data_IF_027835217890
#
_entry.id   IF_027835217890
#
_cell.length_a   1.000
_cell.length_b   1.000
_cell.length_c   1.000
_cell.angle_alpha   90.00
_cell.angle_beta   90.00
_cell.angle_gamma   90.00
#
_symmetry.space_group_name_H-M   'P 1'
#
loop_
_entity.id
_entity.type
_entity.pdbx_description
1 polymer ?
#
# COMPACT_ATOMS: atom_id res chain seq x y z
N UNK A 1 11.61 -9.17 -3.55
CA UNK A 1 11.80 -8.49 -2.61
C UNK A 1 12.45 -7.75 -2.66
N UNK A 2 12.76 -6.69 -3.22
CA UNK A 2 13.90 -5.54 -3.22
C UNK A 2 14.06 -4.42 -1.77
N UNK A 3 14.38 -4.60 -0.98
CA UNK A 3 14.89 -4.03 0.61
C UNK A 3 14.18 -4.68 1.61
N UNK A 4 15.35 -5.70 2.15
CA UNK A 4 15.25 -6.29 3.34
C UNK A 4 14.92 -5.99 4.82
N UNK A 5 14.74 -4.57 4.75
CA UNK A 5 14.12 -4.04 6.46
C UNK A 5 12.80 -4.52 6.79
N UNK A 6 12.36 -3.77 8.19
CA UNK A 6 11.22 -4.74 8.79
C UNK A 6 10.05 -5.03 8.13
N UNK A 7 9.63 -4.44 7.05
CA UNK A 7 8.90 -4.46 6.01
C UNK A 7 9.13 -5.17 4.96
N UNK A 8 9.93 -5.63 4.60
CA UNK A 8 10.48 -6.73 3.21
C UNK A 8 10.38 -7.85 3.93
N UNK A 9 11.51 -7.97 5.17
CA UNK A 9 11.15 -9.40 5.64
C UNK A 9 10.09 -10.22 6.10
N UNK A 10 8.73 -8.40 6.73
CA UNK A 10 7.90 -9.26 7.20
C UNK A 10 6.88 -9.33 6.14
N UNK A 11 7.03 -8.77 5.32
CA UNK A 11 6.32 -9.34 4.29
C UNK A 11 7.19 -10.87 3.15
N UNK A 12 7.78 -11.07 3.52
CA UNK A 12 8.54 -12.51 2.78
C UNK A 12 7.82 -13.38 3.76
N UNK A 13 8.18 -13.28 5.12
CA UNK A 13 7.62 -14.08 6.11
C UNK A 13 5.98 -14.34 5.98
N UNK A 14 5.25 -13.50 5.73
CA UNK A 14 3.81 -13.32 5.50
C UNK A 14 3.20 -14.09 3.97
N UNK A 15 4.26 -13.93 3.00
CA UNK A 15 4.45 -14.08 1.88
C UNK A 15 4.65 -16.09 1.74
N UNK A 16 5.45 -16.33 2.44
CA UNK A 16 5.48 -17.81 2.34
C UNK A 16 4.81 -18.36 3.07
N UNK A 17 4.31 -18.11 4.23
CA UNK A 17 3.07 -18.94 4.81
C UNK A 17 1.70 -18.87 3.83
N UNK A 18 1.34 -18.20 2.70
CA UNK A 18 0.07 -18.27 2.05
C UNK A 18 0.16 -18.79 1.08
N UNK A 19 1.68 -19.88 0.58
CA UNK A 19 1.44 -20.96 -0.34
C UNK A 19 1.55 -20.54 -1.30
N UNK A 20 1.31 -19.09 -1.98
CA UNK A 20 1.25 -18.52 -3.11
C UNK A 20 2.09 -18.44 -4.26
N UNK A 21 3.57 -17.93 -3.72
CA UNK A 21 4.52 -18.49 -4.61
C UNK A 21 5.60 -19.88 -4.61
N UNK A 22 5.99 -20.24 -5.37
CA UNK A 22 7.47 -21.39 -5.49
C UNK A 22 8.42 -20.80 -5.14
N UNK A 23 8.87 -19.38 -5.47
CA UNK A 23 9.62 -18.93 -5.39
C UNK A 23 9.90 -17.35 -4.64
N UNK A 24 10.52 -16.85 -3.94
CA UNK A 24 11.02 -15.80 -3.94
C UNK A 24 12.36 -15.61 -3.35
N UNK A 25 12.67 -14.47 -3.99
CA UNK A 25 14.06 -13.63 -4.17
C UNK A 25 14.18 -12.65 -3.17
N UNK A 26 15.28 -12.21 -2.01
CA UNK A 26 15.30 -11.40 -1.62
C UNK A 26 16.55 -10.55 -2.25
N UNK A 27 16.51 -8.95 -2.62
CA UNK A 27 16.70 -8.41 -2.69
C UNK A 27 17.50 -6.96 -1.92
N UNK A 28 19.06 -6.68 -1.42
CA UNK A 28 19.15 -5.37 -0.56
C UNK A 28 20.44 -5.27 -1.18
N UNK A 29 20.26 -3.73 -0.84
CA UNK A 29 22.24 -3.23 -0.93
C UNK A 29 22.84 -3.65 -0.39
N UNK A 30 22.30 -4.03 1.27
CA UNK A 30 23.29 -5.02 1.87
C UNK A 30 23.11 -6.62 1.83
N UNK A 31 24.21 -7.35 0.90
CA UNK A 31 24.00 -8.23 0.45
C UNK A 31 23.77 -9.48 1.50
N UNK A 32 24.62 -9.23 2.56
CA UNK A 32 24.68 -9.82 4.04
C UNK A 32 23.55 -10.03 4.34
N UNK A 33 22.83 -8.55 5.00
CA UNK A 33 21.13 -8.68 5.21
C UNK A 33 20.31 -9.14 4.61
N UNK A 34 20.31 -9.27 3.21
CA UNK A 34 19.46 -10.34 2.34
C UNK A 34 19.86 -11.65 2.45
N UNK A 35 20.97 -12.30 2.62
CA UNK A 35 21.02 -13.33 2.95
C UNK A 35 20.58 -14.14 4.26
N UNK A 36 21.23 -13.03 5.42
CA UNK A 36 20.88 -13.35 6.64
C UNK A 36 18.96 -13.79 6.88
N UNK A 37 18.52 -13.03 6.20
CA UNK A 37 16.70 -12.61 6.01
C UNK A 37 16.18 -14.10 5.44
N UNK A 38 17.04 -14.34 4.36
CA UNK A 38 16.69 -15.37 3.73
C UNK A 38 16.55 -16.81 4.30
N UNK A 39 17.86 -16.91 4.91
CA UNK A 39 18.23 -18.34 5.53
C UNK A 39 17.25 -18.15 6.43
N UNK A 40 17.24 -17.14 7.80
CA UNK A 40 16.17 -17.16 9.00
C UNK A 40 14.81 -17.32 8.68
N UNK A 41 14.34 -16.78 7.52
CA UNK A 41 12.80 -16.89 7.29
C UNK A 41 12.62 -18.74 6.37
N UNK A 42 13.90 -19.07 5.11
CA UNK A 42 13.80 -20.38 4.99
C UNK A 42 13.59 -21.48 5.90
N UNK A 43 14.50 -20.92 7.18
CA UNK A 43 13.99 -22.12 8.10
C UNK A 43 12.57 -22.17 8.57
N UNK A 44 11.82 -21.84 8.47
CA UNK A 44 10.07 -22.06 8.27
C UNK A 44 9.55 -22.69 7.51
N UNK A 45 10.42 -22.89 6.28
CA UNK A 45 9.62 -23.83 4.83
C UNK A 45 8.88 -25.41 5.38
N UNK A 46 9.89 -25.81 6.34
CA UNK A 46 9.29 -26.84 6.57
C UNK A 46 7.65 -27.49 7.61
N UNK A 47 7.69 -25.99 7.90
CA UNK A 47 6.42 -26.05 8.19
C UNK A 47 5.47 -25.35 7.81
N UNK A 48 5.51 -25.21 6.28
CA UNK A 48 4.90 -24.00 5.16
C UNK A 48 5.12 -24.47 3.91
N UNK A 49 4.03 -23.94 2.51
CA UNK A 49 4.11 -24.81 1.51
C UNK A 49 5.75 -24.76 1.01
N UNK A 50 6.16 -25.73 0.07
CA UNK A 50 7.31 -26.38 -0.47
C UNK A 50 7.49 -25.02 -1.11
N UNK A 51 8.61 -24.09 -1.12
CA UNK A 51 9.35 -22.84 -2.07
C UNK A 51 10.67 -22.76 -2.21
N UNK A 52 11.20 -21.85 -2.55
CA UNK A 52 12.68 -21.91 -2.40
C UNK A 52 12.63 -20.31 -2.08
N UNK A 53 13.61 -20.04 -1.11
CA UNK A 53 13.84 -18.59 -0.59
C UNK A 53 15.08 -17.96 -0.54
N UNK A 54 15.70 -17.30 -1.54
CA UNK A 54 17.39 -17.09 -1.24
C UNK A 54 17.28 -15.58 -1.47
N UNK A 55 18.79 -15.28 -1.10
CA UNK A 55 19.32 -13.84 -2.07
C UNK A 55 19.60 -13.87 -3.32
N UNK A 56 19.20 -12.97 -3.71
CA UNK A 56 19.62 -12.80 -5.25
C UNK A 56 20.00 -11.33 -5.89
N UNK A 57 20.04 -10.86 -7.02
CA UNK A 57 20.40 -9.84 -7.70
C UNK A 57 19.42 -9.75 -8.86
N UNK A 58 19.25 -8.55 -9.14
CA UNK A 58 18.44 -7.59 -10.12
C UNK A 58 18.58 -8.80 -11.37
N UNK A 59 19.29 -9.41 -11.69
CA UNK A 59 19.21 -10.57 -13.09
C UNK A 59 17.98 -11.44 -12.80
N UNK A 60 17.81 -11.94 -10.96
CA UNK A 60 16.45 -12.75 -11.02
C UNK A 60 15.29 -11.72 -11.24
N UNK A 61 15.25 -10.85 -11.33
CA UNK A 61 13.56 -9.86 -11.95
C UNK A 61 13.42 -9.94 -12.59
N UNK A 62 13.87 -10.47 -13.80
CA UNK A 62 13.62 -10.98 -15.38
C UNK A 62 12.14 -11.43 -15.77
N UNK A 63 12.35 -12.72 -14.79
CA UNK A 63 11.19 -13.78 -14.67
C UNK A 63 10.03 -13.79 -13.67
N UNK A 64 10.23 -12.84 -12.76
CA UNK A 64 9.60 -12.33 -11.91
C UNK A 64 7.97 -11.89 -12.27
N UNK A 65 6.84 -12.45 -11.50
CA UNK A 65 5.77 -12.30 -11.83
C UNK A 65 5.00 -10.88 -11.06
N UNK A 66 5.46 -10.40 -9.83
CA UNK A 66 5.74 -9.40 -9.02
C UNK A 66 7.17 -9.05 -8.61
N UNK A 67 7.40 -8.08 -8.55
CA UNK A 67 8.57 -7.08 -7.92
C UNK A 67 7.99 -6.07 -7.11
N UNK A 68 8.40 -6.02 -5.79
CA UNK A 68 7.61 -5.65 -4.55
C UNK A 68 9.05 -4.81 -4.05
N UNK A 69 8.57 -3.70 -4.15
CA UNK A 69 9.98 -2.16 -3.33
C UNK A 69 9.25 -1.65 -2.16
N UNK A 70 9.84 -2.36 -1.04
CA UNK A 70 10.42 -2.07 0.12
C UNK A 70 11.35 -1.18 0.59
N UNK A 71 12.07 -1.14 0.00
CA UNK A 71 13.83 -0.74 -0.14
C UNK A 71 13.41 1.09 -0.30
N UNK A 72 13.80 1.79 1.49
CA UNK A 72 13.26 3.35 1.64
C UNK A 72 13.63 3.61 2.48
N UNK A 73 14.23 4.79 2.87
CA UNK A 73 14.99 5.56 3.90
C UNK A 73 13.75 5.63 5.10
N UNK A 74 13.98 6.20 5.86
CA UNK A 74 12.90 6.03 7.32
C UNK A 74 13.22 7.71 7.27
N UNK A 75 12.16 8.59 7.99
CA UNK A 75 12.32 9.80 8.30
C UNK A 75 13.31 9.68 9.60
N UNK A 76 14.51 10.62 9.50
CA UNK A 76 14.99 11.01 10.72
C UNK A 76 14.90 11.91 11.42
N UNK A 77 15.11 12.33 12.87
CA UNK A 77 14.55 13.16 13.50
C UNK A 77 15.51 14.38 13.11
N UNK A 78 14.53 15.86 12.83
CA UNK A 78 14.94 16.89 12.11
C UNK A 78 14.72 17.21 10.70
N UNK A 79 14.53 15.69 9.98
CA UNK A 79 14.28 15.94 8.39
C UNK A 79 13.19 16.13 8.33
N UNK A 80 12.89 16.78 7.14
CA UNK A 80 11.39 17.62 6.68
C UNK A 80 11.16 16.25 5.44
N UNK A 81 9.62 16.29 5.59
CA UNK A 81 9.17 15.48 4.25
C UNK A 81 9.65 15.61 3.16
N UNK A 82 9.89 16.74 2.72
CA UNK A 82 10.66 16.80 1.29
C UNK A 82 12.25 15.92 1.04
N UNK A 83 12.94 16.50 2.27
CA UNK A 83 14.00 15.76 2.54
C UNK A 83 14.09 13.98 2.12
N UNK A 84 12.76 13.47 3.29
CA UNK A 84 12.36 12.33 2.77
C UNK A 84 11.88 12.03 1.25
N UNK A 85 11.43 12.71 0.75
CA UNK A 85 10.81 12.72 -0.45
C UNK A 85 11.99 12.10 -1.36
N UNK A 86 12.89 13.25 -1.67
CA UNK A 86 14.14 13.32 -2.57
C UNK A 86 15.00 12.21 -1.79
N UNK A 87 15.32 12.00 -0.96
CA UNK A 87 16.46 10.84 -0.63
C UNK A 87 15.63 9.51 -1.10
N UNK A 88 14.34 9.32 -0.93
CA UNK A 88 13.53 7.78 -1.47
C UNK A 88 13.50 7.76 -3.19
N UNK A 89 13.57 9.12 -3.73
CA UNK A 89 13.30 8.96 -5.07
C UNK A 89 14.84 8.99 -5.64
N UNK A 90 15.58 9.68 -5.03
CA UNK A 90 17.29 8.94 -5.17
C UNK A 90 17.42 7.65 -5.04
N UNK A 91 16.85 6.90 -4.07
CA UNK A 91 17.20 5.14 -4.12
C UNK A 91 16.09 4.66 -5.17
N UNK A 92 15.03 5.23 -5.55
CA UNK A 92 13.67 4.71 -6.76
C UNK A 92 14.82 5.37 -8.24
N UNK A 93 15.19 6.19 -7.90
CA UNK A 93 16.25 6.34 -9.46
C UNK A 93 17.35 5.26 -9.49
N UNK A 94 18.33 4.54 -8.20
CA UNK A 94 18.82 3.38 -8.10
C UNK A 94 17.94 2.44 -8.47
N UNK A 95 17.11 2.22 -8.70
CA UNK A 95 16.63 1.10 -7.79
C UNK A 95 15.62 0.77 -9.85
N UNK A 96 14.54 1.44 -10.13
CA UNK A 96 14.05 0.92 -11.29
C UNK A 96 14.50 1.14 -12.67
N UNK A 97 15.65 1.74 -13.19
CA UNK A 97 16.48 1.24 -14.42
C UNK A 97 16.98 -0.28 -14.25
N UNK A 98 17.44 -0.50 -12.82
CA UNK A 98 18.22 -1.89 -13.43
C UNK A 98 17.05 -3.03 -13.49
N UNK A 99 15.73 -2.73 -12.89
CA UNK A 99 14.57 -3.81 -13.29
C UNK A 99 14.25 -3.74 -14.93
N UNK A 100 14.46 -1.93 -15.29
CA UNK A 100 13.77 -2.30 -16.32
C UNK A 100 14.73 -2.80 -17.07
N UNK A 101 16.27 -2.30 -17.25
CA UNK A 101 17.46 -2.85 -18.41
C UNK A 101 16.67 -4.49 -18.09
N UNK A 102 16.43 -5.37 -17.32
CA UNK A 102 15.99 -6.49 -17.05
C UNK A 102 14.72 -7.11 -18.45
N UNK A 103 14.39 -6.29 -18.77
CA UNK A 103 12.75 -6.36 -19.22
C UNK A 103 12.27 -7.16 -18.73
N UNK A 104 11.75 -6.87 -17.42
CA UNK A 104 10.31 -6.82 -16.80
C UNK A 104 8.97 -6.33 -16.85
N UNK A 105 8.37 -7.56 -17.35
CA UNK A 105 7.05 -7.61 -17.73
C UNK A 105 6.05 -7.53 -16.41
N UNK A 106 6.35 -8.38 -15.45
CA UNK A 106 5.05 -8.32 -14.45
C UNK A 106 4.87 -6.88 -13.62
N UNK A 107 4.17 -6.99 -12.79
CA UNK A 107 3.46 -6.21 -11.69
C UNK A 107 4.84 -5.60 -10.99
N UNK A 108 5.12 -4.49 -10.97
CA UNK A 108 5.59 -3.54 -9.69
C UNK A 108 4.67 -3.15 -8.42
N UNK A 109 4.95 -3.38 -7.37
CA UNK A 109 4.49 -3.53 -6.01
C UNK A 109 5.47 -2.62 -4.95
N UNK A 110 4.87 -0.96 -4.85
CA UNK A 110 5.52 -0.30 -4.67
C UNK A 110 5.16 -0.56 -3.17
N UNK A 111 5.65 -0.08 -2.08
CA UNK A 111 5.48 0.01 -0.58
C UNK A 111 6.21 1.09 0.34
N UNK A 112 7.30 1.53 -0.19
CA UNK A 112 8.11 2.07 0.29
C UNK A 112 7.69 3.50 0.43
N UNK A 113 7.63 4.19 1.11
CA UNK A 113 7.13 6.09 1.62
C UNK A 113 8.02 7.11 1.11
N UNK A 114 6.96 7.88 0.51
CA UNK A 114 6.06 8.65 0.19
C UNK A 114 5.25 7.63 -1.08
N UNK A 115 4.30 6.93 -0.52
CA UNK A 115 4.32 5.74 -1.41
C UNK A 115 3.30 6.48 -2.66
N UNK A 116 2.59 7.45 -2.74
CA UNK A 116 1.95 7.70 -3.97
C UNK A 116 3.36 8.35 -4.87
N UNK A 117 4.19 9.18 -4.37
CA UNK A 117 5.20 9.65 -4.91
C UNK A 117 5.82 8.78 -5.62
N UNK A 118 6.38 7.97 -4.69
CA UNK A 118 7.41 6.93 -5.38
C UNK A 118 6.77 5.80 -6.20
N UNK A 119 5.11 5.41 -6.38
CA UNK A 119 4.65 5.07 -7.71
C UNK A 119 4.57 5.47 -8.41
N UNK A 120 4.37 7.31 -8.51
CA UNK A 120 4.42 8.09 -9.79
C UNK A 120 5.86 8.31 -10.33
N UNK A 121 6.09 8.06 -9.67
CA UNK A 121 8.41 8.12 -9.50
C UNK A 121 8.31 6.19 -10.89
N UNK A 122 7.74 5.81 -10.33
CA UNK A 122 8.35 4.34 -10.52
C UNK A 122 7.52 4.11 -12.16
N UNK A 123 6.46 4.43 -11.98
CA UNK A 123 5.84 4.79 -13.70
C UNK A 123 6.30 5.12 -14.56
N UNK A 124 7.06 6.33 -14.13
CA UNK A 124 7.83 7.57 -14.84
C UNK A 124 9.29 6.42 -15.72
N UNK A 125 9.71 6.18 -14.48
CA UNK A 125 10.99 5.41 -15.02
C UNK A 125 11.15 4.15 -15.05
N UNK A 126 9.85 3.39 -14.96
CA UNK A 126 10.36 1.72 -15.29
C UNK A 126 10.27 1.47 -17.12
N UNK A 127 9.18 2.16 -17.56
CA UNK A 127 8.53 2.33 -18.83
C UNK A 127 7.65 1.10 -18.90
N UNK A 128 7.30 0.54 -17.85
CA UNK A 128 5.95 -0.55 -17.66
C UNK A 128 4.37 0.39 -17.92
N UNK A 129 3.73 -0.60 -18.85
CA UNK A 129 2.12 0.29 -18.74
C UNK A 129 1.87 0.76 -17.46
N UNK A 130 1.29 2.02 -17.10
CA UNK A 130 0.81 2.20 -15.70
C UNK A 130 0.18 1.59 -14.82
N UNK A 131 -0.79 0.33 -15.24
CA UNK A 131 -1.70 -0.90 -14.65
C UNK A 131 -0.78 -1.64 -14.25
N UNK A 132 0.37 -1.52 -14.30
CA UNK A 132 1.37 -2.55 -13.80
C UNK A 132 2.22 -1.88 -12.90
N UNK A 133 1.91 -0.89 -12.37
CA UNK A 133 2.66 0.19 -11.37
C UNK A 133 1.91 0.37 -10.54
N UNK A 134 2.12 -0.49 -9.21
CA UNK A 134 0.84 -0.41 -8.00
C UNK A 134 1.61 0.12 -6.47
N UNK A 135 1.01 1.03 -6.14
CA UNK A 135 1.73 1.33 -4.61
C UNK A 135 0.62 0.67 -3.71
N UNK A 136 0.80 0.26 -2.78
CA UNK A 136 0.27 -0.07 -1.57
C UNK A 136 -0.97 0.78 -0.99
N UNK A 137 -0.65 1.74 -1.24
CA UNK A 137 -1.80 3.04 -0.96
C UNK A 137 -2.09 2.67 0.42
N UNK A 138 -3.45 3.14 0.41
CA UNK A 138 -4.29 2.75 1.58
C UNK A 138 -5.04 1.76 1.98
N UNK A 139 -5.06 0.92 1.66
CA UNK A 139 -5.24 -0.67 1.93
C UNK A 139 -4.60 -1.01 2.90
N UNK A 140 -3.96 -0.87 3.66
CA UNK A 140 -3.59 -0.57 5.53
C UNK A 140 -4.39 0.20 6.25
N UNK A 141 -4.76 1.64 5.99
CA UNK A 141 -5.44 2.65 6.70
C UNK A 141 -7.22 2.21 6.51
N UNK A 142 -7.36 1.60 5.30
CA UNK A 142 -8.27 1.43 5.24
C UNK A 142 -8.89 0.34 6.20
N UNK A 143 -7.77 -1.12 6.23
CA UNK A 143 -7.78 -2.27 7.17
C UNK A 143 -7.96 -2.04 8.46
N UNK A 144 -7.38 -0.23 8.77
CA UNK A 144 -7.40 -0.22 10.53
C UNK A 144 -8.65 0.80 10.57
N UNK A 145 -9.29 1.16 9.39
CA UNK A 145 -10.40 2.08 9.69
C UNK A 145 -11.59 0.58 10.04
N UNK A 146 -11.86 -0.18 9.08
CA UNK A 146 -12.23 -1.70 9.31
C UNK A 146 -12.29 -2.18 10.18
N UNK A 147 -11.09 -2.48 11.16
CA UNK A 147 -11.00 -3.19 12.41
C UNK A 147 -11.23 -2.19 13.36
N UNK A 148 -11.66 -0.92 13.37
CA UNK A 148 -11.86 0.26 14.32
C UNK A 148 -13.41 0.42 14.11
N UNK A 149 -13.92 -0.08 13.43
CA UNK A 149 -15.59 0.20 12.94
C UNK A 149 -15.99 -1.21 13.02
N UNK A 150 -15.10 -2.10 12.99
CA UNK A 150 -15.63 -3.74 13.48
C UNK A 150 -15.49 -3.77 15.04
N UNK A 151 -15.13 -3.31 15.72
CA UNK A 151 -14.88 -2.91 17.34
C UNK A 151 -16.07 -2.09 18.38
N UNK A 152 -15.79 -0.89 16.98
CA UNK A 152 -16.99 0.14 17.77
C UNK A 152 -18.63 -0.70 17.33
N UNK A 153 -18.60 -1.13 16.54
CA UNK A 153 -19.61 -1.85 16.13
C UNK A 153 -19.88 -3.49 16.94
N UNK A 154 -19.04 -3.64 17.46
CA UNK A 154 -18.84 -5.25 17.80
C UNK A 154 -19.52 -6.29 16.43
N UNK A 155 -19.17 -5.98 15.67
CA UNK A 155 -19.24 -7.20 14.10
C UNK A 155 -18.06 -7.09 13.58
N UNK A 156 -17.53 -8.24 13.17
CA UNK A 156 -16.55 -8.84 12.32
C UNK A 156 -16.11 -8.18 11.00
N UNK A 157 -14.97 -7.26 11.62
CA UNK A 157 -14.26 -6.28 10.57
C UNK A 157 -13.97 -6.83 9.17
N UNK A 158 -14.51 -7.89 8.47
CA UNK A 158 -14.89 -8.33 7.30
C UNK A 158 -16.49 -7.76 6.74
N UNK A 159 -17.20 -7.91 7.71
CA UNK A 159 -18.42 -7.36 7.36
C UNK A 159 -18.40 -5.68 6.76
N UNK A 160 -17.41 -4.80 6.90
CA UNK A 160 -17.88 -3.76 7.67
C UNK A 160 -16.82 -3.23 5.38
N UNK A 161 -17.39 -2.58 5.40
CA UNK A 161 -16.97 -2.05 3.81
C UNK A 161 -17.00 -0.79 3.89
N UNK A 162 -15.39 -0.30 3.86
CA UNK A 162 -15.21 1.31 4.13
C UNK A 162 -13.82 1.66 3.60
N UNK A 163 -13.52 2.67 3.58
CA UNK A 163 -12.46 3.41 2.42
C UNK A 163 -11.50 4.19 2.66
N UNK A 164 -10.49 4.51 2.85
CA UNK A 164 -9.68 5.51 2.81
C UNK A 164 -9.28 5.87 1.81
N UNK A 165 -9.13 7.20 1.38
CA UNK A 165 -8.65 7.22 -0.26
C UNK A 165 -8.22 8.50 -0.25
N UNK A 166 -7.23 8.96 -1.33
CA UNK A 166 -6.58 10.01 -1.57
C UNK A 166 -4.94 9.54 -1.43
N UNK A 167 -4.41 10.74 -0.75
CA UNK A 167 -2.66 10.11 -0.05
C UNK A 167 -2.32 9.69 1.10
N UNK A 168 -1.91 8.53 0.83
CA UNK A 168 -1.69 7.53 1.78
C UNK A 168 -0.33 8.57 3.13
N UNK A 169 -1.48 9.29 4.26
CA UNK A 169 -0.64 10.39 4.56
C UNK A 169 -1.40 11.11 5.69
N UNK A 170 -1.07 12.75 5.75
CA UNK A 170 -1.50 13.53 6.56
C UNK A 170 -2.76 13.54 5.72
N UNK A 171 -3.08 13.71 4.47
CA UNK A 171 -4.47 14.09 3.60
C UNK A 171 -5.03 13.05 3.33
N UNK A 172 -5.54 12.19 3.98
CA UNK A 172 -6.16 10.64 3.37
C UNK A 172 -7.50 11.36 4.02
N UNK A 173 -8.46 10.35 2.88
CA UNK A 173 -9.88 11.50 3.30
C UNK A 173 -10.41 9.80 3.47
N UNK A 174 -11.31 9.85 4.69
CA UNK A 174 -12.29 8.46 5.11
C UNK A 174 -13.93 8.81 3.85
N UNK A 175 -14.15 7.95 3.33
CA UNK A 175 -14.85 7.63 2.69
C UNK A 175 -16.22 7.26 3.37
N UNK A 176 -16.96 8.40 4.09
CA UNK A 176 -17.51 7.89 5.04
C UNK A 176 -19.11 7.73 4.08
N UNK A 177 -19.27 8.36 3.16
CA UNK A 177 -20.48 8.29 2.50
C UNK A 177 -20.78 7.23 2.09
N UNK A 178 -19.80 6.36 1.55
CA UNK A 178 -19.88 4.72 0.74
C UNK A 178 -19.53 4.10 1.55
N UNK A 179 -19.31 4.11 3.10
CA UNK A 179 -19.35 2.85 4.47
C UNK A 179 -20.19 2.61 4.73
N UNK A 180 -20.44 1.43 4.48
CA UNK A 180 -21.36 0.28 5.07
C UNK A 180 -21.43 -0.73 5.94
N UNK A 181 -22.15 -1.49 6.59
CA UNK A 181 -21.94 -2.72 7.18
C UNK A 181 -22.91 -3.66 6.52
N UNK A 182 -22.25 -4.80 5.46
CA UNK A 182 -23.21 -5.95 4.42
C UNK A 182 -24.60 -5.22 4.41
N UNK A 183 -24.21 -4.08 3.65
CA UNK A 183 -25.04 -2.82 2.67
C UNK A 183 -26.41 -2.13 3.43
N UNK A 184 -25.97 -2.28 5.15
CA UNK A 184 -26.18 -1.12 5.92
C UNK A 184 -25.44 -0.21 6.03
N UNK A 185 -26.33 1.24 5.57
CA UNK A 185 -25.55 2.49 5.52
C UNK A 185 -24.88 2.67 6.95
N UNK A 186 -23.49 3.01 6.98
CA UNK A 186 -22.59 2.91 8.49
C UNK A 186 -23.79 4.23 9.86
N UNK A 187 -24.03 5.08 9.21
CA UNK A 187 -24.81 5.97 10.50
C UNK A 187 -26.32 5.10 10.65
N UNK A 188 -26.78 4.22 10.15
CA UNK A 188 -28.26 3.03 10.18
C UNK A 188 -27.66 2.54 11.43
N UNK A 189 -26.25 1.48 11.01
CA UNK A 189 -25.79 0.41 12.18
C UNK A 189 -25.49 0.99 12.81
N UNK A 190 -24.69 1.96 13.02
CA UNK A 190 -24.73 3.06 14.25
C UNK A 190 -25.31 2.83 15.54
N UNK A 191 -26.52 3.49 14.89
CA UNK A 191 -28.21 3.66 15.48
C UNK A 191 -28.92 2.22 16.05
N UNK A 192 -28.61 1.15 15.22
CA UNK A 192 -28.89 -0.19 15.29
C UNK A 192 -28.18 -1.07 16.29
N UNK A 193 -26.95 -0.48 16.90
CA UNK A 193 -26.39 -0.73 17.85
C UNK A 193 -26.09 0.10 18.83
N UNK A 194 -27.05 1.01 18.85
CA UNK A 194 -27.27 1.98 19.92
C UNK A 194 -26.18 2.95 20.24
N UNK A 195 -25.31 3.46 19.35
CA UNK A 195 -24.28 4.39 18.60
C UNK A 195 -24.74 6.23 18.34
N UNK A 196 -25.90 6.54 19.02
CA UNK A 196 -26.36 7.61 18.24
C UNK A 196 -25.50 8.93 18.53
N UNK A 197 -24.50 9.03 18.53
CA UNK A 197 -23.57 9.97 18.26
C UNK A 197 -22.38 9.40 17.11
N UNK A 198 -22.92 9.10 16.21
CA UNK A 198 -22.17 8.37 15.22
C UNK A 198 -20.90 9.59 14.41
N UNK A 199 -21.80 10.52 14.75
CA UNK A 199 -20.33 11.90 13.53
C UNK A 199 -19.43 12.10 14.85
N UNK A 200 -19.80 11.77 16.49
CA UNK A 200 -18.47 12.01 16.84
C UNK A 200 -17.51 11.28 17.35
N UNK A 201 -18.35 9.77 16.99
CA UNK A 201 -17.46 8.60 17.21
C UNK A 201 -16.74 8.44 15.80
N UNK A 202 -17.03 8.44 14.95
CA UNK A 202 -16.75 8.57 13.46
C UNK A 202 -15.54 9.44 13.22
N UNK A 203 -15.67 10.70 13.51
CA UNK A 203 -14.50 11.03 14.06
C UNK A 203 -13.37 11.11 14.93
N UNK A 204 -13.92 10.48 16.08
CA UNK A 204 -12.50 9.78 17.01
C UNK A 204 -12.00 8.71 16.04
N UNK A 205 -12.49 7.58 15.92
CA UNK A 205 -12.21 6.74 14.80
C UNK A 205 -11.53 7.24 13.79
N UNK A 206 -11.77 7.94 12.94
CA UNK A 206 -11.00 8.77 12.07
C UNK A 206 -9.78 9.58 12.32
N UNK A 207 -9.53 10.08 13.50
CA UNK A 207 -8.56 10.08 14.14
C UNK A 207 -7.59 9.20 14.82
N UNK A 208 -8.52 8.24 15.43
CA UNK A 208 -7.32 7.00 15.74
C UNK A 208 -6.19 6.41 14.66
N UNK A 209 -7.40 5.97 13.66
CA UNK A 209 -6.94 5.54 12.46
C UNK A 209 -5.16 5.85 11.97
N UNK A 210 -5.58 7.74 11.59
CA UNK A 210 -4.80 8.00 11.48
C UNK A 210 -3.23 8.34 12.18
N UNK A 211 -3.33 8.13 13.30
CA UNK A 211 -2.36 8.48 14.46
C UNK A 211 -2.07 6.82 14.33
N UNK A 212 -2.85 6.02 14.06
CA UNK A 212 -1.95 4.67 14.29
C UNK A 212 -0.81 4.43 14.23
N UNK A 213 0.13 4.82 13.33
CA UNK A 213 1.45 4.73 12.72
C UNK A 213 2.23 5.25 13.54
N UNK A 214 1.45 6.45 14.09
CA UNK A 214 2.64 7.51 14.74
C UNK A 214 2.51 6.75 16.48
N UNK A 215 1.84 6.12 16.74
CA UNK A 215 1.48 5.65 17.87
C UNK A 215 2.32 4.13 18.10
N UNK A 216 1.89 3.16 17.09
CA UNK A 216 2.91 2.07 17.14
C UNK A 216 4.44 2.52 16.86
N UNK A 217 4.94 3.16 15.78
CA UNK A 217 6.30 3.97 16.09
C UNK A 217 6.61 3.61 17.66
N UNK A 218 6.24 5.20 18.20
CA UNK A 218 6.72 5.48 19.18
C UNK A 218 6.61 4.44 20.64
N UNK A 219 5.90 3.34 20.28
CA UNK A 219 5.77 2.23 21.17
C UNK A 219 6.64 0.87 21.05
N UNK A 220 7.08 0.65 19.57
CA UNK A 220 7.96 -0.42 19.47
C UNK A 220 8.83 0.02 18.03
N UNK A 221 9.00 1.25 17.73
CA UNK A 221 10.25 1.94 16.38
C UNK A 221 9.93 1.83 15.58
N UNK A 222 8.91 0.83 14.89
CA UNK A 222 8.63 0.63 13.67
C UNK A 222 6.86 -0.38 13.42
N UNK A 223 6.45 0.21 12.37
CA UNK A 223 5.43 -0.62 11.95
C UNK A 223 5.54 -1.81 10.91
N UNK A 224 5.65 -2.64 10.79
CA UNK A 224 5.60 -3.97 10.00
C UNK A 224 4.77 -4.86 9.64
N UNK A 225 3.61 -5.39 10.77
CA UNK A 225 3.61 -6.34 10.03
C UNK A 225 2.08 -6.07 9.28
N UNK A 226 0.94 -5.37 9.83
CA UNK A 226 0.02 -4.72 9.53
C UNK A 226 0.29 -4.30 7.59
N UNK A 227 1.26 -3.77 7.22
CA UNK A 227 1.39 -3.42 5.94
C UNK A 227 1.95 -4.75 5.30
N UNK A 228 2.98 -5.98 6.09
CA UNK A 228 3.20 -7.24 5.22
C UNK A 228 2.01 -8.11 5.15
N UNK A 229 0.82 -7.94 5.92
CA UNK A 229 -0.59 -8.59 5.64
C UNK A 229 -1.31 -7.56 4.09
N UNK A 230 -0.66 -6.59 4.14
CA UNK A 230 -1.30 -5.35 3.20
C UNK A 230 -1.20 -5.77 1.71
N UNK A 231 0.78 -6.17 1.79
CA UNK A 231 1.25 -6.41 0.94
C UNK A 231 1.15 -8.36 0.36
N UNK A 232 0.74 -8.83 1.47
CA UNK A 232 0.52 -10.49 0.80
C UNK A 232 -0.84 -10.04 0.28
N UNK A 233 -2.08 -9.57 0.54
CA UNK A 233 -3.25 -9.52 -0.29
C UNK A 233 -3.25 -9.01 -1.19
N UNK A 234 -2.70 -7.61 -1.53
CA UNK A 234 -2.42 -7.32 -2.71
C UNK A 234 -2.05 -8.61 -3.98
N UNK A 235 -0.84 -9.24 -3.01
CA UNK A 235 -0.25 -9.63 -4.36
C UNK A 235 -1.25 -11.75 -4.46
N UNK A 236 -1.78 -11.85 -3.16
CA UNK A 236 -2.36 -12.97 -3.48
C UNK A 236 -3.82 -12.36 -4.94
N UNK A 237 -4.25 -11.32 -4.84
CA UNK A 237 -5.59 -10.52 -5.83
C UNK A 237 -4.57 -10.74 -6.98
N UNK A 238 -3.59 -10.40 -6.95
CA UNK A 238 -3.00 -10.22 -8.58
C UNK A 238 -2.68 -11.92 -8.81
N UNK A 239 -2.12 -12.42 -8.18
CA UNK A 239 -2.20 -13.70 -8.38
C UNK A 239 -2.78 -14.83 -8.59
N UNK A 240 -3.88 -14.90 -8.10
CA UNK A 240 -5.18 -15.38 -8.01
C UNK A 240 -6.26 -14.62 -9.76
N UNK A 241 -5.91 -13.83 -9.79
CA UNK A 241 -6.67 -13.04 -10.71
C UNK A 241 -8.05 -12.90 -10.29
N UNK A 242 -7.91 -12.14 -8.84
CA UNK A 242 -9.39 -12.21 -8.33
C UNK A 242 -10.00 -11.41 -8.24
N UNK A 243 -9.75 -10.29 -9.17
CA UNK A 243 -10.04 -8.96 -9.67
C UNK A 243 -11.21 -8.11 -8.55
N UNK A 244 -10.31 -8.10 -7.37
CA UNK A 244 -10.83 -7.58 -6.30
C UNK A 244 -10.68 -6.15 -6.20
N UNK A 245 -11.62 -5.43 -5.36
CA UNK A 245 -11.70 -3.62 -5.10
C UNK A 245 -10.57 -3.75 -4.12
N UNK A 246 -10.07 -2.87 -4.34
CA UNK A 246 -8.76 -2.73 -2.99
C UNK A 246 -8.42 -1.10 -3.83
N UNK A 247 -8.54 -0.26 -2.73
CA UNK A 247 -7.57 1.03 -2.48
C UNK A 247 -6.36 1.08 -2.38
N UNK A 248 -6.07 1.08 -3.53
CA UNK A 248 -4.39 0.73 -4.07
C UNK A 248 -3.77 2.07 -4.56
N UNK A 249 -2.96 2.76 -4.69
CA UNK A 249 -2.35 3.86 -5.39
C UNK A 249 -1.92 3.60 -6.43
N UNK A 250 -2.42 4.16 -7.42
CA UNK A 250 -2.12 4.32 -8.69
C UNK A 250 -2.07 5.54 -9.66
N UNK A 251 -2.28 5.83 -11.38
CA UNK A 251 -2.66 6.89 -11.67
C UNK A 251 -3.79 6.88 -11.77
N UNK A 252 -3.81 8.08 -11.75
CA UNK A 252 -5.52 8.52 -11.54
C UNK A 252 -5.65 9.30 -12.68
N UNK A 253 -7.27 9.25 -13.97
CA UNK A 253 -7.49 9.56 -15.00
C UNK A 253 -8.72 10.54 -15.00
N UNK A 254 -8.77 11.35 -14.33
CA UNK A 254 -10.32 11.99 -14.72
C UNK A 254 -11.57 11.88 -13.64
N UNK A 255 -10.84 10.82 -12.94
CA UNK A 255 -12.06 10.89 -11.63
C UNK A 255 -11.75 11.67 -10.39
N UNK A 256 -13.58 12.11 -10.18
CA UNK A 256 -13.43 13.60 -9.40
C UNK A 256 -12.64 14.76 -9.85
N UNK A 257 -12.28 14.80 -11.42
CA UNK A 257 -12.24 16.21 -11.92
C UNK A 257 -10.36 16.30 -11.41
N UNK A 258 -10.00 14.97 -11.04
CA UNK A 258 -8.46 14.73 -10.82
C UNK A 258 -7.72 14.23 -11.63
N UNK A 259 -6.45 14.35 -12.30
CA UNK A 259 -5.67 13.65 -13.92
C UNK A 259 -4.24 14.35 -13.37
N UNK A 260 -3.85 13.23 -13.66
CA UNK A 260 -1.66 12.88 -13.96
C UNK A 260 -1.24 13.29 -12.37
N UNK A 261 -2.40 12.10 -11.51
CA UNK A 261 -1.17 12.28 -10.33
C UNK A 261 -1.28 10.85 -9.63
N UNK A 262 -0.58 10.31 -9.19
CA UNK A 262 -0.98 8.82 -8.27
C UNK A 262 -1.15 9.28 -6.82
N UNK A 263 -2.32 8.53 -6.57
CA UNK A 263 -2.78 8.58 -5.28
C UNK A 263 -4.20 7.49 -4.93
N UNK A 264 -4.59 6.82 -3.82
CA UNK A 264 -5.40 6.06 -3.36
C UNK A 264 -6.18 6.07 -3.75
N UNK A 265 -7.41 5.48 -4.93
CA UNK A 265 -8.87 5.08 -4.71
C UNK A 265 -8.92 3.62 -5.14
N UNK A 266 -10.06 3.15 -4.74
CA UNK A 266 -10.56 2.14 -4.71
C UNK A 266 -10.72 1.56 -6.74
N UNK A 267 -9.73 0.32 -6.84
CA UNK A 267 -9.87 -0.21 -7.94
C UNK A 267 -10.19 -2.08 -8.16
N UNK A 268 -10.40 -1.77 -9.19
CA UNK A 268 -10.24 -3.73 -9.36
C UNK A 268 -8.72 -3.89 -9.94
N UNK A 269 -8.64 -4.74 -9.28
CA UNK A 269 -6.78 -5.51 -9.52
C UNK A 269 -6.99 -6.88 -9.53
N UNK A 270 -6.61 -7.12 -10.94
CA UNK A 270 -6.41 -8.15 -11.34
C UNK A 270 -5.03 -8.89 -12.02
N UNK A 271 -4.76 -10.15 -12.56
CA UNK A 271 -3.63 -10.60 -13.08
C UNK A 271 -2.76 -9.64 -13.92
N UNK A 272 -3.41 -8.63 -14.74
CA UNK A 272 -2.93 -7.62 -15.67
C UNK A 272 -2.49 -6.26 -14.47
N UNK A 273 -2.56 -6.26 -13.24
CA UNK A 273 -2.33 -5.24 -12.80
C UNK A 273 -3.77 -4.42 -12.31
N UNK A 274 -3.88 -3.05 -12.55
CA UNK A 274 -5.12 -2.45 -12.27
C UNK A 274 -5.76 -2.99 -13.41
N UNK A 275 -7.25 -2.77 -13.83
CA UNK A 275 -8.45 -2.84 -14.71
C UNK A 275 -9.04 -1.68 -14.88
N UNK A 276 -9.55 -1.05 -13.64
CA UNK A 276 -10.33 0.22 -13.95
C UNK A 276 -10.56 0.71 -12.43
N UNK A 277 -10.81 2.25 -12.21
CA UNK A 277 -11.06 2.82 -11.39
C UNK A 277 -12.74 2.49 -10.77
N UNK A 278 -12.70 2.42 -9.17
CA UNK A 278 -14.45 2.58 -8.62
C UNK A 278 -14.77 3.90 -8.43
N UNK A 279 -15.64 4.79 -8.87
CA UNK A 279 -16.08 6.10 -8.41
C UNK A 279 -16.59 5.55 -7.27
N UNK A 280 -16.51 5.72 -6.13
CA UNK A 280 -16.85 5.59 -4.98
C UNK A 280 -17.76 6.72 -4.83
N UNK A 281 -19.16 6.40 -4.20
CA UNK A 281 -19.89 7.88 -3.54
C UNK A 281 -19.30 8.33 -2.74
N UNK A 282 -18.71 9.95 -2.66
CA UNK A 282 -18.48 10.72 -1.77
C UNK A 282 -18.96 11.79 -1.79
N UNK A 283 -19.46 12.38 -0.47
CA UNK A 283 -20.12 13.76 -0.45
C UNK A 283 -19.32 14.81 -1.16
N UNK A 284 -20.12 16.43 -1.67
CA UNK A 284 -19.41 17.84 -1.54
C UNK A 284 -18.10 17.14 -0.86
N UNK A 285 -18.35 17.04 0.24
CA UNK A 285 -17.18 17.67 1.49
C UNK A 285 -15.70 16.91 1.04
N UNK A 286 -15.88 15.49 1.24
CA UNK A 286 -15.12 14.32 0.92
C UNK A 286 -14.37 14.56 -0.58
N UNK A 287 -15.06 14.73 -1.65
CA UNK A 287 -14.56 14.75 -2.84
C UNK A 287 -13.76 16.37 -2.96
N UNK A 288 -13.95 17.52 -2.04
CA UNK A 288 -12.99 18.71 -2.18
C UNK A 288 -12.13 18.08 -1.44
N UNK A 289 -12.11 17.17 -0.31
CA UNK A 289 -10.97 17.05 0.76
C UNK A 289 -9.90 16.19 -0.55
N UNK A 290 -10.52 15.28 -0.93
CA UNK A 290 -9.75 14.44 -2.26
C UNK A 290 -9.33 15.02 -3.03
N UNK A 291 -9.75 16.53 -3.75
CA UNK A 291 -8.58 17.64 -4.67
C UNK A 291 -7.84 18.02 -3.78
N UNK A 292 -8.16 18.29 -2.82
CA UNK A 292 -7.01 18.80 -1.81
C UNK A 292 -5.83 18.54 -1.55
N UNK A 293 -6.00 17.04 -1.37
CA UNK A 293 -5.08 15.83 -1.56
C UNK A 293 -4.46 15.63 -2.55
N UNK A 294 -5.02 15.21 -3.59
CA UNK A 294 -4.45 15.42 -5.21
C UNK A 294 -3.78 16.63 -5.42
N UNK A 295 -3.91 17.92 -5.33
CA UNK A 295 -3.05 18.94 -5.48
C UNK A 295 -1.84 19.27 -4.45
N UNK A 296 -1.92 18.61 -3.14
CA UNK A 296 -0.57 18.32 -2.61
C UNK A 296 0.34 17.37 -2.87
N UNK A 297 -0.10 16.00 -3.48
CA UNK A 297 0.83 15.37 -4.21
C UNK A 297 1.16 15.95 -5.32
N UNK A 298 0.20 16.65 -6.35
CA UNK A 298 1.06 17.67 -7.84
C UNK A 298 2.34 18.12 -7.22
N UNK A 299 1.47 19.06 -6.65
CA UNK A 299 2.72 20.30 -5.64
C UNK A 299 4.17 19.83 -5.43
N UNK A 300 4.47 18.53 -4.71
CA UNK A 300 5.20 17.90 -4.31
C UNK A 300 6.34 16.88 -5.93
N UNK A 301 5.10 16.36 -6.61
CA UNK A 301 5.95 15.89 -7.95
C UNK A 301 6.20 16.76 -8.86
N UNK A 302 5.95 18.27 -9.03
CA UNK A 302 6.16 19.68 -9.57
C UNK A 302 7.87 19.72 -9.11
N UNK A 303 7.87 19.13 -8.09
CA UNK A 303 9.70 19.40 -7.26
C UNK A 303 10.38 18.74 -7.68
N UNK A 304 10.08 17.36 -8.11
CA UNK A 304 11.06 16.13 -8.52
C UNK A 304 11.49 16.67 -10.28
N UNK A 305 12.95 16.53 -9.91
CA UNK A 305 13.55 16.37 -11.23
C UNK A 305 13.61 14.41 -11.30
N UNK A 306 12.98 14.48 -12.36
CA UNK A 306 13.57 12.88 -12.84
C UNK A 306 14.77 12.40 -14.15
#
# INVERSE_FOLDING_TARGET
MIGCGFVGSASVFALMQSGLFTEIVLIDADKNKAEGEAMDISHGIPFASPMKIYAGDYDDVADAAIVVISAGAGQKPGETRLDLVNKNVAIFKSIIPEIAKRNFAGIMLVVANPVDILTQVAIKLSGLPENRVIGSGTVLDSARLRYKLGEHLSVDSRSVHAFIVGEHGDSEVVAWSSSNVSGVPLSEMCEMRGHYKHKENTAEIATAVKNSAYEIINKKHATYYGIAMSVKRICEVIMRDEKSILPVSHMIHGVYDIDGVSLSMPAIVGADGIESDIPINLSGEEALKLKESADSLKKIMETIEL
#
